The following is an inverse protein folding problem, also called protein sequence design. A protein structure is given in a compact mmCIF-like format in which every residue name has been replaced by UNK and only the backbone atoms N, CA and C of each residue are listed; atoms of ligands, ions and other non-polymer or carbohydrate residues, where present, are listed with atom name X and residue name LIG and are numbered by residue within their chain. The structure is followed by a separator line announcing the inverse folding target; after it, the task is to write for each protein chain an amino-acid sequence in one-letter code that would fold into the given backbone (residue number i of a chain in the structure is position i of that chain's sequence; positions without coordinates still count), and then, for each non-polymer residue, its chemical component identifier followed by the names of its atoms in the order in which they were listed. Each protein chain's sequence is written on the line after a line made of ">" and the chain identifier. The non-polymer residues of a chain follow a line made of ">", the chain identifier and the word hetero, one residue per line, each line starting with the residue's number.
data_IF_576685446886
#
_entry.id   IF_576685446886
#
_cell.length_a   1.000
_cell.length_b   1.000
_cell.length_c   1.000
_cell.angle_alpha   90.00
_cell.angle_beta   90.00
_cell.angle_gamma   90.00
#
_symmetry.space_group_name_H-M   'P 1'
#
loop_
_entity.id
_entity.type
_entity.pdbx_description
1 polymer ?
#
# COMPACT_ATOMS: atom_id res chain seq x y z
N UNK A 1 21.04 -5.60 4.35
CA UNK A 1 20.71 -6.55 3.00
C UNK A 1 20.88 -6.13 2.04
N UNK A 2 20.49 -5.39 1.46
CA UNK A 2 20.71 -4.35 -0.23
C UNK A 2 22.11 -4.56 -0.14
N UNK A 3 22.73 -4.00 0.00
CA UNK A 3 24.19 -3.48 -0.51
C UNK A 3 24.70 -4.56 -0.77
N UNK A 4 24.64 -5.99 0.28
CA UNK A 4 25.29 -7.21 -0.09
C UNK A 4 24.49 -8.16 -1.06
N UNK A 5 23.61 -7.59 -1.57
CA UNK A 5 23.01 -8.42 -2.80
C UNK A 5 23.15 -7.59 -4.21
N UNK A 6 23.27 -5.81 -4.40
CA UNK A 6 24.05 -5.34 -5.06
C UNK A 6 26.07 -5.97 -5.10
N UNK A 7 26.45 -5.82 -4.14
CA UNK A 7 28.03 -6.33 -4.54
C UNK A 7 27.47 -7.41 -4.75
N UNK A 8 27.38 -8.40 -4.36
CA UNK A 8 27.18 -9.98 -4.68
C UNK A 8 27.01 -9.44 -6.61
N UNK A 9 25.68 -9.30 -6.83
CA UNK A 9 25.56 -9.20 -8.25
C UNK A 9 26.42 -8.29 -9.04
N UNK A 10 26.89 -7.05 -8.79
CA UNK A 10 28.36 -6.75 -9.47
C UNK A 10 29.40 -7.28 -9.52
N UNK A 11 29.98 -8.48 -8.44
CA UNK A 11 31.02 -8.93 -8.77
C UNK A 11 30.51 -10.32 -9.90
N UNK A 12 29.29 -10.64 -9.74
CA UNK A 12 29.29 -12.23 -10.17
C UNK A 12 28.46 -11.80 -11.78
N UNK A 13 28.37 -10.22 -12.01
CA UNK A 13 28.12 -9.85 -13.47
C UNK A 13 29.48 -9.02 -14.11
N UNK A 14 30.98 -8.94 -13.07
CA UNK A 14 31.99 -8.36 -13.31
C UNK A 14 32.33 -8.97 -14.87
N UNK A 15 31.89 -10.89 -14.97
CA UNK A 15 33.09 -10.96 -16.59
C UNK A 15 32.27 -10.68 -17.77
N UNK A 16 30.83 -10.28 -17.55
CA UNK A 16 30.14 -10.09 -18.69
C UNK A 16 31.19 -8.86 -19.53
N UNK A 17 31.34 -8.94 -21.20
CA UNK A 17 31.75 -8.10 -21.96
C UNK A 17 31.30 -6.70 -22.19
N UNK A 18 29.84 -6.22 -21.86
CA UNK A 18 29.15 -5.00 -21.23
C UNK A 18 29.05 -4.71 -19.75
N UNK A 19 29.99 -5.09 -19.00
CA UNK A 19 29.82 -4.96 -17.62
C UNK A 19 30.15 -3.57 -17.42
N UNK A 20 29.32 -2.62 -16.88
CA UNK A 20 29.25 -1.81 -16.05
C UNK A 20 29.12 -1.90 -14.35
N UNK A 21 29.47 -1.34 -13.66
CA UNK A 21 28.93 -1.51 -11.89
C UNK A 21 27.69 -0.50 -11.95
N UNK A 22 26.74 -1.40 -11.28
CA UNK A 22 25.29 -0.79 -11.34
C UNK A 22 25.54 -0.11 -9.77
N UNK A 23 24.46 0.97 -9.77
CA UNK A 23 24.64 1.48 -7.86
C UNK A 23 23.03 0.99 -7.58
N UNK A 24 22.70 0.61 -8.12
CA UNK A 24 21.10 -0.38 -7.77
C UNK A 24 20.75 -1.32 -8.40
N UNK A 25 19.47 -1.68 -7.93
CA UNK A 25 18.67 -2.77 -8.82
C UNK A 25 17.27 -2.60 -8.17
N UNK A 26 16.57 -2.59 -9.34
CA UNK A 26 15.20 -3.07 -9.18
C UNK A 26 14.48 -4.07 -8.17
N UNK A 27 13.73 -3.69 -6.89
CA UNK A 27 13.18 -4.49 -6.07
C UNK A 27 12.59 -5.40 -6.71
N UNK A 28 11.93 -5.32 -7.35
CA UNK A 28 11.16 -6.79 -8.56
C UNK A 28 12.41 -7.75 -8.73
N UNK A 29 13.56 -7.68 -8.46
CA UNK A 29 14.71 -8.35 -9.00
C UNK A 29 14.83 -9.40 -7.13
N UNK A 30 14.55 -9.13 -6.56
CA UNK A 30 14.29 -9.68 -5.08
C UNK A 30 13.99 -11.55 -5.48
N UNK A 31 12.67 -11.43 -5.43
CA UNK A 31 11.95 -13.04 -6.13
C UNK A 31 13.04 -13.61 -6.94
N UNK A 32 13.78 -12.97 -8.16
CA UNK A 32 14.63 -14.07 -9.01
C UNK A 32 15.88 -14.67 -8.12
N UNK A 33 16.21 -14.04 -6.88
CA UNK A 33 17.40 -14.42 -6.09
C UNK A 33 17.41 -16.07 -6.51
N UNK A 34 16.24 -17.25 -5.93
CA UNK A 34 15.76 -18.27 -5.59
C UNK A 34 15.91 -18.96 -6.78
N UNK A 35 16.01 -17.97 -8.20
CA UNK A 35 16.11 -18.82 -9.60
C UNK A 35 17.74 -18.68 -9.72
N UNK A 36 18.07 -17.76 -9.42
CA UNK A 36 19.87 -18.24 -9.83
C UNK A 36 20.51 -19.41 -9.31
N UNK A 37 20.83 -20.43 -9.69
CA UNK A 37 21.42 -21.56 -8.67
C UNK A 37 23.03 -21.82 -9.23
N UNK A 38 23.78 -22.24 -8.17
CA UNK A 38 25.02 -22.53 -8.65
C UNK A 38 24.53 -24.09 -9.99
N UNK A 39 25.96 -24.55 -9.92
CA UNK A 39 26.28 -26.07 -11.34
C UNK A 39 25.64 -26.71 -10.46
N UNK A 40 25.41 -27.30 -9.20
CA UNK A 40 24.88 -28.38 -8.96
C UNK A 40 23.26 -28.31 -8.83
N UNK A 41 22.87 -27.25 -9.12
CA UNK A 41 21.11 -26.99 -8.78
C UNK A 41 20.40 -27.29 -7.60
N UNK A 42 20.99 -27.14 -6.08
CA UNK A 42 21.01 -27.56 -4.87
C UNK A 42 21.02 -26.33 -4.45
N UNK A 43 22.01 -25.42 -4.32
CA UNK A 43 21.69 -24.11 -3.51
C UNK A 43 21.40 -23.07 -4.69
N UNK A 44 20.35 -21.83 -4.29
CA UNK A 44 20.39 -21.36 -5.27
C UNK A 44 21.48 -19.52 -4.52
N UNK A 45 21.18 -18.65 -4.89
CA UNK A 45 21.81 -17.39 -4.97
C UNK A 45 21.59 -17.14 -3.55
N UNK A 46 19.96 -16.80 -3.57
CA UNK A 46 19.25 -16.87 -1.97
C UNK A 46 19.52 -17.23 -0.77
N UNK A 47 20.08 -18.90 -0.78
CA UNK A 47 20.49 -19.46 0.14
C UNK A 47 21.68 -19.19 0.55
N UNK A 48 22.36 -18.61 -0.42
CA UNK A 48 24.42 -17.91 -0.13
C UNK A 48 24.11 -16.92 0.41
N UNK A 49 23.26 -15.75 0.02
CA UNK A 49 23.21 -14.26 0.41
C UNK A 49 22.82 -15.00 2.22
N UNK A 50 21.43 -15.58 2.65
CA UNK A 50 21.01 -15.83 3.99
C UNK A 50 22.28 -16.55 4.85
N UNK A 51 22.91 -17.38 3.91
CA UNK A 51 24.71 -18.04 4.46
C UNK A 51 25.42 -16.81 5.11
N UNK A 52 25.79 -16.12 4.21
CA UNK A 52 26.24 -14.74 4.23
C UNK A 52 26.03 -13.74 5.53
N UNK A 53 24.70 -13.37 5.91
CA UNK A 53 24.25 -12.94 6.58
C UNK A 53 24.56 -13.62 8.22
N UNK A 54 23.71 -14.98 8.02
CA UNK A 54 23.96 -15.29 9.61
C UNK A 54 25.80 -15.68 9.48
N UNK A 55 26.36 -15.48 9.24
CA UNK A 55 27.75 -15.42 9.28
C UNK A 55 28.49 -14.29 9.32
N UNK A 56 27.89 -13.38 9.08
CA UNK A 56 29.05 -11.74 9.09
C UNK A 56 28.23 -10.92 9.41
N UNK A 57 26.75 -11.40 9.37
CA UNK A 57 25.52 -9.92 9.44
C UNK A 57 24.79 -10.05 10.25
N UNK A 58 24.77 -10.75 11.29
CA UNK A 58 23.21 -11.38 12.21
C UNK A 58 22.41 -10.54 12.33
N UNK A 59 23.00 -8.79 13.07
CA UNK A 59 22.13 -8.16 12.98
C UNK A 59 20.65 -7.92 11.94
N UNK A 60 21.31 -8.42 10.27
CA UNK A 60 19.94 -7.95 9.20
C UNK A 60 19.43 -9.40 9.29
N UNK A 61 19.29 -10.11 10.72
CA UNK A 61 18.29 -11.52 10.48
C UNK A 61 16.76 -11.12 10.40
N UNK A 62 17.19 -9.95 11.90
CA UNK A 62 15.79 -9.19 12.05
C UNK A 62 14.84 -8.46 11.20
N UNK A 63 15.25 -8.32 10.35
CA UNK A 63 14.82 -7.50 9.06
C UNK A 63 13.69 -8.03 8.41
N UNK A 64 12.94 -9.11 8.88
CA UNK A 64 11.56 -9.74 8.83
C UNK A 64 10.72 -8.86 9.80
N UNK A 65 11.16 -8.83 10.99
CA UNK A 65 10.26 -8.20 12.10
C UNK A 65 9.87 -6.92 11.73
N UNK A 66 10.57 -5.95 10.88
CA UNK A 66 10.29 -4.58 10.57
C UNK A 66 9.22 -4.52 9.56
N UNK A 67 9.23 -5.40 9.12
CA UNK A 67 8.22 -5.92 7.45
C UNK A 67 6.57 -6.24 8.20
N UNK A 68 6.40 -6.45 9.46
CA UNK A 68 5.45 -7.03 10.19
C UNK A 68 3.96 -6.06 9.59
N UNK A 69 3.78 -4.82 9.27
CA UNK A 69 2.77 -4.10 8.65
C UNK A 69 2.10 -4.58 7.70
N UNK A 70 3.25 -5.16 6.46
CA UNK A 70 2.86 -6.19 5.18
C UNK A 70 2.47 -7.33 5.19
N UNK A 71 2.55 -8.10 6.87
CA UNK A 71 2.12 -9.70 6.77
C UNK A 71 0.97 -9.69 6.64
N UNK A 72 -0.35 -9.03 7.16
CA UNK A 72 -1.88 -9.26 7.10
C UNK A 72 -2.00 -7.80 6.58
N UNK A 73 -3.28 -8.03 4.92
CA UNK A 73 -4.29 -7.46 4.19
C UNK A 73 -3.48 -6.19 3.45
N UNK A 74 -2.43 -5.41 3.90
CA UNK A 74 -1.67 -4.07 2.72
C UNK A 74 -1.32 -5.05 1.79
N UNK A 75 -0.48 -6.14 1.66
CA UNK A 75 -0.28 -6.90 -0.16
C UNK A 75 -1.47 -6.98 -1.02
N UNK A 76 -2.50 -6.93 -0.63
CA UNK A 76 -3.76 -7.39 -0.91
C UNK A 76 -4.92 -6.29 -1.29
N UNK A 77 -4.28 -5.46 -0.73
CA UNK A 77 -5.11 -3.95 -1.41
C UNK A 77 -5.17 -3.02 -2.34
N UNK A 78 -5.77 -3.00 -3.48
CA UNK A 78 -5.69 -2.10 -4.52
C UNK A 78 -6.33 -1.06 -4.39
N UNK A 79 -4.62 -0.15 -4.27
CA UNK A 79 -4.89 1.18 -4.06
C UNK A 79 -5.63 2.09 -5.03
N UNK A 80 -5.97 1.69 -6.31
CA UNK A 80 -6.66 2.56 -7.29
C UNK A 80 -8.26 2.16 -7.05
N UNK A 81 -8.18 1.04 -6.25
CA UNK A 81 -10.10 1.19 -5.79
C UNK A 81 -10.25 1.81 -4.65
N UNK A 82 -10.18 1.75 -3.42
CA UNK A 82 -9.16 2.62 -2.22
C UNK A 82 -9.65 4.13 -2.81
N UNK A 83 -9.10 4.68 -3.93
CA UNK A 83 -8.59 6.10 -4.09
C UNK A 83 -9.89 6.42 -5.05
N UNK A 84 -11.19 5.49 -5.54
CA UNK A 84 -12.19 5.53 -5.63
C UNK A 84 -13.36 6.20 -4.79
N UNK A 85 -13.50 5.39 -3.68
CA UNK A 85 -14.42 5.36 -2.63
C UNK A 85 -14.79 6.53 -2.09
N UNK A 86 -13.61 7.45 -1.89
CA UNK A 86 -13.79 9.13 -1.51
C UNK A 86 -15.33 9.52 -2.31
N UNK A 87 -14.72 9.43 -4.10
CA UNK A 87 -15.31 10.06 -4.81
C UNK A 87 -16.96 9.51 -4.70
N UNK A 88 -17.35 8.25 -4.93
CA UNK A 88 -18.37 7.61 -4.69
C UNK A 88 -18.90 7.81 -3.24
N UNK A 89 -18.68 8.17 -2.60
CA UNK A 89 -19.50 8.60 -1.07
C UNK A 89 -19.87 10.26 -1.21
N UNK A 90 -18.93 10.97 -1.65
CA UNK A 90 -19.33 12.44 -2.01
C UNK A 90 -20.45 12.50 -2.76
N UNK A 91 -20.26 11.39 -4.12
CA UNK A 91 -21.45 11.33 -4.78
C UNK A 91 -22.84 11.17 -4.54
N UNK A 92 -22.89 10.21 -3.21
CA UNK A 92 -23.73 9.83 -2.80
C UNK A 92 -24.26 10.61 -1.76
N UNK A 93 -23.64 11.84 -1.00
CA UNK A 93 -24.17 12.59 0.35
C UNK A 93 -24.24 14.06 -0.79
N UNK A 94 -24.23 14.13 -1.98
CA UNK A 94 -24.92 14.92 -3.15
C UNK A 94 -26.22 14.29 -3.22
N UNK A 95 -26.60 13.96 -3.64
CA UNK A 95 -27.85 12.98 -4.13
C UNK A 95 -28.95 12.84 -2.38
N UNK A 96 -27.80 12.84 -1.56
CA UNK A 96 -28.87 12.84 0.42
C UNK A 96 -29.24 14.63 0.40
N UNK A 97 -28.05 15.32 -0.19
CA UNK A 97 -28.72 16.61 0.10
C UNK A 97 -29.77 17.24 -0.65
N UNK A 98 -29.67 16.79 -2.12
CA UNK A 98 -30.94 17.06 -3.28
C UNK A 98 -32.50 16.63 -2.48
N UNK A 99 -32.11 15.55 -1.76
CA UNK A 99 -33.53 14.50 -1.54
C UNK A 99 -33.59 15.23 -0.20
N UNK A 100 -32.79 15.61 0.18
CA UNK A 100 -33.48 16.39 2.02
C UNK A 100 -33.74 17.98 1.53
N UNK A 101 -33.42 18.75 0.24
CA UNK A 101 -33.52 19.86 -0.29
C UNK A 101 -35.17 19.59 -0.86
N UNK A 102 -35.32 18.46 -1.20
CA UNK A 102 -36.67 18.27 -1.91
C UNK A 102 -37.87 18.36 -0.50
N UNK A 103 -37.46 17.41 0.48
CA UNK A 103 -38.12 16.76 1.52
C UNK A 103 -38.50 18.11 2.62
N UNK A 104 -37.61 19.03 2.57
CA UNK A 104 -37.97 20.66 2.99
C UNK A 104 -39.64 21.61 2.49
N UNK A 105 -39.24 21.21 0.79
CA UNK A 105 -39.79 21.68 0.39
C UNK A 105 -41.53 21.19 0.23
N UNK A 106 -41.64 20.12 0.82
CA UNK A 106 -42.32 19.65 1.23
C UNK A 106 -43.59 20.15 2.10
N UNK A 107 -44.57 20.60 1.72
CA UNK A 107 -45.87 21.51 2.99
C UNK A 107 -46.36 20.25 3.87
N UNK A 108 -46.34 19.09 3.40
CA UNK A 108 -46.83 18.00 4.52
C UNK A 108 -45.88 17.73 5.90
N UNK A 109 -46.34 18.26 6.75
CA UNK A 109 -45.45 17.91 8.08
C UNK A 109 -46.38 16.73 8.96
N UNK A 110 -45.44 15.39 8.34
CA UNK A 110 -45.76 14.02 9.38
C UNK A 110 -45.81 14.40 11.14
N UNK A 111 -46.77 14.56 11.84
CA UNK A 111 -46.73 14.46 13.22
C UNK A 111 -45.53 13.60 13.78
N UNK A 112 -44.69 13.62 14.63
CA UNK A 112 -42.95 12.85 14.86
C UNK A 112 -42.46 12.36 14.31
N UNK A 113 -42.27 12.84 12.79
CA UNK A 113 -41.43 12.62 11.94
C UNK A 113 -39.96 13.65 12.24
N UNK A 114 -39.10 12.84 12.41
CA UNK A 114 -37.55 13.49 12.39
C UNK A 114 -36.59 13.08 11.07
N UNK A 115 -36.71 12.89 10.16
CA UNK A 115 -36.00 12.45 8.68
C UNK A 115 -35.63 13.66 8.39
N UNK A 116 -35.56 15.12 8.66
CA UNK A 116 -34.60 16.40 8.10
C UNK A 116 -33.84 16.64 9.14
N UNK A 117 -34.04 16.30 10.38
CA UNK A 117 -32.98 16.45 11.37
C UNK A 117 -31.94 15.56 11.61
N UNK A 118 -32.73 14.22 11.28
CA UNK A 118 -31.79 13.07 11.45
C UNK A 118 -31.07 12.80 10.10
N UNK A 119 -31.35 13.04 8.82
CA UNK A 119 -30.19 13.32 7.54
C UNK A 119 -29.55 14.67 7.79
N UNK A 120 -29.96 15.86 8.15
CA UNK A 120 -29.24 17.05 8.31
C UNK A 120 -27.60 16.59 9.37
N UNK A 121 -28.16 15.66 10.63
CA UNK A 121 -27.10 15.35 11.06
C UNK A 121 -26.35 14.53 11.16
N UNK A 122 -26.35 13.65 10.06
CA UNK A 122 -26.11 12.51 9.43
C UNK A 122 -25.19 12.92 7.97
N UNK A 123 -25.70 14.06 7.11
CA UNK A 123 -24.74 14.47 6.39
C UNK A 123 -23.73 15.48 7.34
N UNK A 124 -23.77 16.10 7.60
CA UNK A 124 -22.61 17.02 8.46
C UNK A 124 -21.43 15.65 9.07
N UNK A 125 -21.79 14.94 10.07
CA UNK A 125 -21.08 13.72 10.34
C UNK A 125 -19.99 12.59 9.18
N UNK A 126 -21.46 12.89 7.87
CA UNK A 126 -20.56 12.03 6.76
C UNK A 126 -19.47 13.11 5.85
N UNK A 127 -19.77 14.33 6.38
CA UNK A 127 -18.74 15.21 5.48
C UNK A 127 -17.24 15.31 6.93
N UNK A 128 -17.61 15.29 7.70
CA UNK A 128 -16.18 15.30 8.63
C UNK A 128 -15.87 13.85 8.49
N UNK A 129 -16.31 12.72 8.27
CA UNK A 129 -15.42 11.64 7.69
C UNK A 129 -15.04 11.58 6.31
N UNK A 130 -15.95 12.36 5.52
CA UNK A 130 -15.30 12.35 3.97
C UNK A 130 -13.83 13.45 3.83
N UNK A 131 -13.94 14.22 4.92
CA UNK A 131 -12.69 14.94 5.05
C UNK A 131 -10.93 14.39 5.40
N UNK A 132 -11.90 13.09 6.31
CA UNK A 132 -10.63 12.85 7.68
C UNK A 132 -10.14 11.70 6.10
N UNK A 133 -10.97 11.06 5.55
CA UNK A 133 -10.67 10.34 4.40
C UNK A 133 -9.46 11.02 3.08
N UNK A 134 -9.75 12.38 2.89
CA UNK A 134 -9.23 12.50 1.94
C UNK A 134 -7.83 13.49 2.09
N UNK A 135 -7.40 13.49 3.76
CA UNK A 135 -6.21 13.76 4.18
C UNK A 135 -5.69 12.50 4.24
N UNK A 136 -5.99 11.37 4.72
CA UNK A 136 -5.31 10.26 5.07
C UNK A 136 -4.59 9.77 3.65
N UNK A 137 -5.38 9.93 2.76
CA UNK A 137 -5.37 9.99 0.97
C UNK A 137 -4.32 10.51 0.65
N UNK A 138 -3.87 11.83 0.90
CA UNK A 138 -3.10 12.57 0.46
C UNK A 138 -1.57 12.28 1.58
N UNK A 139 -2.08 11.80 2.65
CA UNK A 139 -0.84 11.62 3.74
C UNK A 139 -0.23 10.05 2.97
N UNK A 140 -1.34 9.45 2.52
CA UNK A 140 -0.37 7.79 2.01
C UNK A 140 0.20 8.19 0.16
N UNK A 141 -0.50 9.08 -0.23
CA UNK A 141 0.00 9.55 -2.02
C UNK A 141 1.08 10.35 -1.66
N UNK A 142 1.53 11.06 -0.60
CA UNK A 142 3.10 11.69 -0.38
C UNK A 142 4.16 10.97 0.19
N UNK A 143 3.58 9.84 0.93
CA UNK A 143 4.96 9.12 1.90
C UNK A 143 5.63 8.22 0.70
#
# INVERSE_FOLDING_TARGET
>A
MLELILTVGNYMNSSAKTYEPVHGFDISFLPKLHSTKANDGRRSLLHFIVQAIQDKHRDLLSFSDEFYVLADGITKINVLELQKQPQEIKRELENAREELAAAKETEYEIDGDRFIEAIEDFISLADDDVARLEHLDEEMTNA
#
